data_IF_618610618590
#
_entry.id   IF_618610618590
#
_cell.length_a   1.000
_cell.length_b   1.000
_cell.length_c   1.000
_cell.angle_alpha   90.00
_cell.angle_beta   90.00
_cell.angle_gamma   90.00
#
_symmetry.space_group_name_H-M   'P 1'
#
loop_
_entity.id
_entity.type
_entity.pdbx_description
1 polymer ?
#
# COMPACT_ATOMS: atom_id res chain seq x y z
N UNK A 1 -7.79 0.73 24.74
CA UNK A 1 -6.84 1.19 24.51
C UNK A 1 -7.53 2.66 23.62
N UNK A 2 -6.91 3.99 24.13
CA UNK A 2 -7.42 5.20 23.72
C UNK A 2 -6.32 5.31 22.83
N UNK A 3 -6.16 5.28 21.58
CA UNK A 3 -5.07 5.41 20.61
C UNK A 3 -4.81 6.97 20.25
N UNK A 4 -5.96 8.02 20.53
CA UNK A 4 -5.94 8.83 19.72
C UNK A 4 -5.98 10.12 20.86
N UNK A 5 -5.93 9.87 22.01
CA UNK A 5 -5.87 10.83 23.72
C UNK A 5 -6.38 11.62 22.98
N UNK A 6 -7.78 12.06 22.47
CA UNK A 6 -8.56 12.90 22.31
C UNK A 6 -8.67 13.43 20.93
N UNK A 7 -8.11 13.00 20.34
CA UNK A 7 -8.03 13.22 18.71
C UNK A 7 -8.85 12.92 17.58
N UNK A 8 -9.44 14.20 17.34
CA UNK A 8 -10.65 13.77 16.21
C UNK A 8 -10.02 12.88 14.88
N UNK A 9 -10.42 11.84 14.76
CA UNK A 9 -9.86 11.46 13.40
C UNK A 9 -10.48 11.77 12.04
N UNK A 10 -11.78 12.20 12.19
CA UNK A 10 -12.32 12.75 11.32
C UNK A 10 -11.85 13.63 10.33
N UNK A 11 -10.91 14.65 10.98
CA UNK A 11 -10.08 15.65 10.36
C UNK A 11 -9.02 14.97 8.90
N UNK A 12 -8.49 13.89 9.59
CA UNK A 12 -8.31 13.27 8.43
C UNK A 12 -8.67 13.00 7.22
N UNK A 13 -9.48 12.90 6.64
CA UNK A 13 -10.91 12.09 5.87
C UNK A 13 -10.78 13.68 4.54
N UNK A 14 -10.76 14.81 5.23
CA UNK A 14 -10.72 16.08 4.89
C UNK A 14 -9.06 16.36 4.36
N UNK A 15 -8.46 15.94 4.48
CA UNK A 15 -6.81 15.87 4.45
C UNK A 15 -6.62 15.20 3.19
N UNK A 16 -5.39 15.68 2.24
CA UNK A 16 -4.72 15.58 1.40
C UNK A 16 -4.05 14.40 1.75
N UNK A 17 -3.40 12.96 0.54
CA UNK A 17 -2.79 12.04 0.87
C UNK A 17 -1.59 12.17 1.82
N UNK A 18 -0.49 13.41 0.98
CA UNK A 18 0.58 13.48 2.07
C UNK A 18 0.36 14.42 3.72
N UNK A 19 -0.56 14.68 3.28
CA UNK A 19 -0.81 15.63 4.97
C UNK A 19 -1.60 14.30 5.18
N UNK A 20 -2.55 13.70 5.51
CA UNK A 20 -3.01 12.63 5.89
C UNK A 20 -1.89 11.65 6.46
N UNK A 21 -1.05 11.01 5.83
CA UNK A 21 -0.31 9.93 5.83
C UNK A 21 1.21 10.76 6.90
N UNK A 22 1.22 12.00 6.76
CA UNK A 22 2.49 12.58 7.32
C UNK A 22 1.10 12.87 9.18
N UNK A 23 0.41 13.07 9.15
CA UNK A 23 -0.65 13.35 10.26
C UNK A 23 -1.20 11.78 11.21
N UNK A 24 -1.22 10.53 10.42
CA UNK A 24 -0.93 9.33 11.07
C UNK A 24 0.17 9.17 11.60
N UNK A 25 1.57 9.39 11.21
CA UNK A 25 2.57 9.69 11.48
C UNK A 25 2.90 9.75 12.77
N UNK A 26 1.94 11.12 13.24
CA UNK A 26 2.01 11.06 14.39
C UNK A 26 1.94 10.51 15.82
N UNK A 27 1.26 9.31 15.30
CA UNK A 27 0.98 8.48 16.42
C UNK A 27 1.85 7.34 16.40
N UNK A 28 2.27 7.25 17.36
CA UNK A 28 3.46 6.27 18.26
C UNK A 28 3.27 4.73 17.40
N UNK A 29 3.82 4.18 16.72
CA UNK A 29 3.97 2.72 15.89
C UNK A 29 3.19 2.83 14.62
N UNK A 30 2.71 4.27 14.34
CA UNK A 30 2.35 4.19 12.51
C UNK A 30 3.98 4.93 12.03
N UNK A 31 4.30 3.79 11.05
CA UNK A 31 4.98 4.44 9.90
C UNK A 31 4.39 4.89 8.47
N UNK A 32 5.85 5.33 7.50
CA UNK A 32 5.07 5.17 6.11
C UNK A 32 4.44 4.41 5.32
N UNK A 33 4.48 2.78 6.01
CA UNK A 33 3.81 2.02 5.70
C UNK A 33 2.79 1.43 5.77
N UNK A 34 2.58 1.83 7.31
CA UNK A 34 0.75 1.88 7.72
C UNK A 34 0.44 2.56 7.73
N UNK A 35 0.85 4.18 7.71
CA UNK A 35 -0.08 4.94 7.19
C UNK A 35 -0.96 5.06 5.76
N UNK A 36 0.20 4.95 4.72
CA UNK A 36 -0.21 4.39 3.24
C UNK A 36 -1.42 3.61 3.30
N UNK A 37 -1.29 2.23 4.10
CA UNK A 37 -2.23 1.27 4.33
C UNK A 37 -3.40 1.37 4.85
N UNK A 38 -3.57 2.42 6.30
CA UNK A 38 -4.47 2.72 6.68
C UNK A 38 -5.74 3.62 5.67
N UNK A 39 -4.92 4.51 4.76
CA UNK A 39 -5.88 5.57 3.93
C UNK A 39 -6.42 4.65 2.72
N UNK A 40 -5.33 3.42 2.08
CA UNK A 40 -6.03 2.50 1.32
C UNK A 40 -7.55 2.05 2.35
N UNK A 41 -7.21 1.13 2.95
CA UNK A 41 -8.35 0.48 3.52
C UNK A 41 -9.26 0.79 4.40
N UNK A 42 -9.16 2.06 4.97
CA UNK A 42 -10.29 2.46 5.49
C UNK A 42 -10.84 3.88 5.04
N UNK A 43 -9.76 4.69 4.66
CA UNK A 43 -10.72 6.30 3.73
C UNK A 43 -10.53 5.67 2.17
N UNK A 44 -10.20 4.57 1.42
CA UNK A 44 -10.86 4.23 0.26
C UNK A 44 -9.71 5.03 -0.61
N UNK A 45 -8.65 5.49 -0.45
CA UNK A 45 -7.52 6.23 -0.91
C UNK A 45 -7.00 5.76 -2.15
N UNK A 46 -7.45 4.98 -3.13
CA UNK A 46 -7.16 3.77 -3.98
C UNK A 46 -5.85 4.32 -5.27
N UNK A 47 -5.55 5.74 -5.00
CA UNK A 47 -4.94 6.78 -5.87
C UNK A 47 -3.51 5.87 -5.39
N UNK A 48 -3.21 5.68 -3.80
CA UNK A 48 -2.23 5.88 -2.84
C UNK A 48 -1.84 3.70 -3.47
N UNK A 49 -0.64 3.69 -3.36
CA UNK A 49 0.23 2.78 -3.22
C UNK A 49 0.82 2.28 -2.21
N UNK A 50 1.56 0.91 -2.43
CA UNK A 50 1.85 0.50 -0.47
C UNK A 50 3.31 0.29 -1.41
N UNK A 51 4.48 0.64 -1.70
CA UNK A 51 5.63 0.35 -1.83
C UNK A 51 6.19 -0.63 -1.24
N UNK A 52 6.20 -0.27 0.11
CA UNK A 52 6.91 -0.64 0.99
C UNK A 52 6.05 -2.44 1.24
N UNK A 53 5.15 -2.49 0.86
CA UNK A 53 4.89 -3.52 1.36
C UNK A 53 5.15 -4.92 0.60
N UNK A 54 5.31 -6.01 1.16
CA UNK A 54 6.66 -6.89 0.89
C UNK A 54 5.32 -7.69 -0.15
N UNK A 55 4.16 -7.60 -0.06
CA UNK A 55 3.23 -8.60 -1.18
C UNK A 55 3.32 -7.71 -2.57
N UNK A 56 3.05 -6.73 -2.47
CA UNK A 56 2.83 -5.22 -3.48
C UNK A 56 4.35 -5.85 -4.39
N UNK A 57 5.47 -5.64 -3.18
CA UNK A 57 6.36 -5.77 -4.31
C UNK A 57 6.67 -7.43 -4.88
N UNK A 58 6.51 -8.26 -4.37
CA UNK A 58 6.47 -9.50 -4.68
C UNK A 58 5.57 -9.93 -6.28
N UNK A 59 4.42 -9.15 -5.94
CA UNK A 59 3.59 -9.42 -6.90
C UNK A 59 4.28 -8.52 -8.43
N UNK A 60 4.71 -7.13 -7.90
CA UNK A 60 5.19 -6.21 -8.99
C UNK A 60 5.98 -6.99 -9.98
N UNK A 61 7.08 -7.22 -8.75
CA UNK A 61 8.14 -8.21 -8.84
C UNK A 61 7.82 -9.39 -9.54
N UNK A 62 6.74 -10.29 -9.77
CA UNK A 62 6.40 -11.24 -10.62
C UNK A 62 6.27 -11.05 -11.87
N UNK A 63 5.32 -9.92 -12.30
CA UNK A 63 4.50 -9.66 -13.63
C UNK A 63 5.52 -9.04 -14.38
N UNK A 64 6.24 -8.32 -13.69
CA UNK A 64 6.71 -7.09 -14.38
C UNK A 64 8.13 -7.04 -14.32
N UNK A 65 8.46 -7.98 -13.81
CA UNK A 65 10.41 -8.06 -13.68
C UNK A 65 11.45 -9.48 -13.42
N UNK A 66 10.34 -10.35 -14.30
CA UNK A 66 11.05 -11.76 -14.47
C UNK A 66 11.09 -12.80 -12.76
N UNK A 67 10.06 -12.10 -12.08
CA UNK A 67 10.38 -12.93 -10.76
C UNK A 67 11.32 -12.58 -9.73
N UNK A 68 12.34 -11.31 -10.34
CA UNK A 68 13.59 -10.76 -9.54
C UNK A 68 12.66 -10.06 -8.95
N UNK A 69 12.60 -9.84 -7.17
CA UNK A 69 12.31 -8.86 -6.00
C UNK A 69 13.11 -8.06 -6.08
N UNK A 70 12.34 -6.64 -6.47
CA UNK A 70 12.67 -4.82 -6.45
C UNK A 70 12.66 -4.62 -5.69
N UNK A 71 13.56 -3.39 -5.23
CA UNK A 71 13.49 -2.25 -4.59
C UNK A 71 11.74 -1.54 -4.12
N UNK A 72 12.03 -1.13 -3.01
CA UNK A 72 10.75 -0.29 -2.59
C UNK A 72 10.61 0.91 -3.28
N UNK A 73 12.06 1.24 -3.59
CA UNK A 73 12.12 2.74 -4.64
C UNK A 73 11.63 2.23 -5.71
N UNK A 74 12.19 1.06 -6.54
CA UNK A 74 12.17 0.74 -8.03
C UNK A 74 10.75 0.52 -8.08
N UNK A 75 9.56 0.01 -7.30
CA UNK A 75 8.61 -0.51 -7.03
C UNK A 75 7.39 0.72 -7.54
N UNK A 76 7.82 1.62 -6.38
CA UNK A 76 7.33 3.30 -6.18
C UNK A 76 7.15 3.57 -7.55
N UNK A 77 9.13 3.76 -7.91
CA UNK A 77 8.91 4.76 -9.64
C UNK A 77 7.64 3.91 -10.51
N UNK A 78 8.14 2.72 -10.46
CA UNK A 78 7.67 1.62 -11.74
C UNK A 78 5.95 1.81 -11.65
N UNK A 79 5.45 2.24 -10.32
CA UNK A 79 3.97 2.23 -10.40
C UNK A 79 2.87 3.10 -10.67
N UNK A 80 4.21 4.77 -10.50
CA UNK A 80 3.62 5.83 -10.79
C UNK A 80 3.13 5.96 -12.34
N UNK A 81 3.01 5.05 -13.36
CA UNK A 81 3.03 4.59 -14.55
C UNK A 81 1.48 4.56 -14.75
N UNK A 82 0.77 4.08 -13.64
CA UNK A 82 -0.61 3.81 -13.36
C UNK A 82 -1.48 4.66 -12.85
N UNK A 83 -1.20 6.21 -12.35
CA UNK A 83 -1.99 7.09 -12.03
C UNK A 83 -2.78 6.94 -11.07
N UNK A 84 -3.71 7.37 -10.73
CA UNK A 84 -5.14 7.43 -9.65
C UNK A 84 -5.31 5.65 -9.76
N UNK A 85 -5.04 4.89 -10.91
CA UNK A 85 -5.52 3.59 -10.52
C UNK A 85 -4.54 2.40 -10.15
N UNK A 86 -3.57 3.54 -9.55
CA UNK A 86 -2.41 2.13 -8.80
C UNK A 86 -2.73 1.66 -7.91
N UNK A 87 -3.72 2.03 -6.44
CA UNK A 87 -4.23 0.96 -5.66
C UNK A 87 -5.07 -0.22 -6.47
N UNK A 88 -5.82 -0.02 -7.01
CA UNK A 88 -6.99 -1.20 -7.73
C UNK A 88 -5.58 -2.14 -8.42
N UNK A 89 -4.54 -2.25 -9.23
CA UNK A 89 -3.85 -2.48 -10.15
C UNK A 89 -2.95 -3.20 -9.15
N UNK A 90 -2.44 -2.40 -7.98
CA UNK A 90 -1.56 -3.44 -7.09
C UNK A 90 -2.66 -4.35 -6.38
N UNK A 91 -4.25 -4.10 -5.88
CA UNK A 91 -4.57 -5.20 -5.26
C UNK A 91 -4.99 -6.06 -6.30
N UNK A 92 -5.33 -5.98 -7.41
CA UNK A 92 -5.10 -7.18 -8.25
C UNK A 92 -4.08 -8.17 -8.57
N UNK A 93 -3.06 -7.43 -8.18
CA UNK A 93 -1.83 -8.08 -9.02
C UNK A 93 -1.69 -9.06 -7.01
N UNK A 94 -1.61 -8.61 -6.57
CA UNK A 94 -1.27 -9.38 -5.26
C UNK A 94 -2.47 -10.19 -5.29
N UNK A 95 -3.27 -10.19 -5.24
CA UNK A 95 -4.13 -11.60 -5.57
C UNK A 95 -4.42 -12.69 -6.39
N UNK A 96 -3.68 -12.24 -7.92
CA UNK A 96 -3.16 -12.74 -9.08
C UNK A 96 -2.35 -13.62 -8.08
N UNK A 97 -1.26 -13.13 -7.81
CA UNK A 97 -0.01 -13.50 -7.43
C UNK A 97 0.01 -14.45 -6.39
N UNK A 98 -1.01 -14.48 -5.45
CA UNK A 98 -1.33 -15.47 -3.81
C UNK A 98 -1.89 -16.40 -4.58
N UNK A 99 -3.27 -16.12 -5.40
CA UNK A 99 -3.70 -17.56 -6.18
C UNK A 99 -2.55 -18.39 -7.34
N UNK A 100 -1.29 -17.71 -7.64
CA UNK A 100 -0.44 -18.56 -8.40
C UNK A 100 -0.05 -19.31 -7.44
N UNK A 101 0.67 -18.38 -6.43
CA UNK A 101 1.58 -19.60 -5.32
C UNK A 101 0.66 -20.80 -4.70
N UNK A 102 -0.18 -20.27 -4.56
CA UNK A 102 -1.31 -21.50 -3.39
C UNK A 102 -1.26 -22.56 -4.66
N UNK A 103 -1.54 -22.22 -5.97
CA UNK A 103 -1.51 -23.56 -7.23
C UNK A 103 -0.04 -24.01 -7.63
N UNK A 104 0.91 -23.58 -6.86
CA UNK A 104 2.19 -23.94 -6.67
C UNK A 104 2.81 -25.06 -5.98
N UNK A 105 2.07 -24.86 -4.63
CA UNK A 105 2.32 -25.69 -3.25
C UNK A 105 1.56 -26.70 -3.12
N UNK A 106 0.76 -26.53 -4.02
CA UNK A 106 -0.32 -27.72 -3.90
C UNK A 106 -0.07 -29.09 -4.95
N UNK A 107 1.38 -28.91 -5.74
CA UNK A 107 2.21 -29.80 -6.74
C UNK A 107 3.06 -30.00 -6.11
#
# INVERSE_FOLDING_TARGET
>A
MKITNGYDLEKIREMNNEEAIRELMKFRGIGMWSAELILITTLGRIDLCVPDDLGARKAVSHFYFGGRLQSCNTVRKFTERWGKFKGWIIYYLICAYNRKIKNLGDR
#
